data_IF_322025206926
#
_entry.id   IF_322025206926
#
_cell.length_a   1.000
_cell.length_b   1.000
_cell.length_c   1.000
_cell.angle_alpha   90.00
_cell.angle_beta   90.00
_cell.angle_gamma   90.00
#
_symmetry.space_group_name_H-M   'P 1'
#
loop_
_entity.id
_entity.type
_entity.pdbx_description
1 polymer ?
2 non-polymer ?
3 water ?
#
# COMPACT_ATOMS: atom_id res chain seq x y z
N UNK A 3 -16.44 -8.07 -0.84
CA UNK A 3 -15.46 -7.02 -0.58
C UNK A 3 -14.09 -7.60 -0.24
N UNK A 4 -13.30 -7.91 -1.27
CA UNK A 4 -11.98 -8.52 -1.09
C UNK A 4 -11.09 -8.39 -2.33
N UNK A 5 -9.83 -8.81 -2.19
CA UNK A 5 -8.77 -8.60 -3.19
C UNK A 5 -8.97 -9.22 -4.56
N UNK A 6 -8.30 -8.63 -5.54
CA UNK A 6 -8.49 -8.98 -6.94
C UNK A 6 -7.17 -8.98 -7.67
N UNK A 7 -6.12 -8.55 -6.98
CA UNK A 7 -4.83 -8.29 -7.63
C UNK A 7 -3.63 -8.95 -6.99
N UNK A 8 -2.57 -9.10 -7.78
CA UNK A 8 -1.29 -9.56 -7.29
C UNK A 8 -0.17 -8.78 -7.96
N UNK A 9 1.02 -8.91 -7.39
CA UNK A 9 2.24 -8.29 -7.92
C UNK A 9 3.13 -9.33 -8.58
N UNK A 10 3.73 -8.95 -9.69
CA UNK A 10 4.65 -9.82 -10.37
C UNK A 10 5.63 -8.95 -11.14
N UNK A 11 6.65 -9.59 -11.70
CA UNK A 11 7.63 -8.87 -12.49
C UNK A 11 6.91 -8.39 -13.75
N UNK A 12 7.12 -7.14 -14.11
CA UNK A 12 6.40 -6.55 -15.24
C UNK A 12 7.10 -6.74 -16.57
N UNK A 13 6.32 -6.84 -17.64
CA UNK A 13 6.84 -6.88 -19.00
C UNK A 13 7.26 -5.49 -19.43
N UNK A 14 6.87 -4.50 -18.64
CA UNK A 14 7.29 -3.13 -18.87
C UNK A 14 8.58 -2.83 -18.11
N UNK A 15 9.04 -3.79 -17.33
CA UNK A 15 10.22 -3.62 -16.50
C UNK A 15 9.84 -3.38 -15.05
N UNK A 16 10.57 -3.98 -14.12
CA UNK A 16 10.30 -3.77 -12.72
C UNK A 16 9.10 -4.56 -12.23
N UNK A 17 8.29 -3.92 -11.38
CA UNK A 17 7.09 -4.55 -10.82
C UNK A 17 5.86 -4.00 -11.51
N UNK A 18 4.76 -4.73 -11.43
CA UNK A 18 3.49 -4.23 -11.91
C UNK A 18 2.34 -4.90 -11.20
N UNK A 19 1.14 -4.37 -11.35
CA UNK A 19 -0.03 -5.01 -10.76
C UNK A 19 -0.77 -5.84 -11.80
N UNK A 20 -1.22 -7.02 -11.41
CA UNK A 20 -1.90 -7.92 -12.34
C UNK A 20 -3.26 -8.40 -11.83
N UNK A 21 -4.09 -8.91 -12.73
CA UNK A 21 -5.43 -9.35 -12.38
C UNK A 21 -5.45 -10.81 -11.90
N UNK A 22 -6.11 -11.09 -10.79
CA UNK A 22 -6.12 -12.48 -10.33
C UNK A 22 -7.13 -13.31 -11.13
N UNK A 23 -8.25 -12.68 -11.44
CA UNK A 23 -9.33 -13.28 -12.22
C UNK A 23 -9.83 -12.28 -13.27
N UNK A 24 -11.07 -12.41 -13.72
CA UNK A 24 -11.57 -11.46 -14.70
C UNK A 24 -12.19 -10.20 -14.12
N UNK A 25 -11.87 -9.04 -14.70
CA UNK A 25 -12.48 -7.82 -14.22
C UNK A 25 -13.26 -7.08 -15.30
N UNK A 26 -14.51 -6.75 -15.01
CA UNK A 26 -15.40 -6.07 -15.94
C UNK A 26 -15.30 -4.56 -15.83
N UNK A 27 -15.68 -3.90 -16.92
CA UNK A 27 -15.65 -2.45 -17.06
C UNK A 27 -16.33 -1.74 -15.88
N UNK A 28 -15.62 -0.76 -15.33
CA UNK A 28 -16.05 0.04 -14.19
C UNK A 28 -16.21 -0.74 -12.90
N UNK A 29 -15.84 -2.01 -12.92
CA UNK A 29 -15.69 -2.72 -11.65
C UNK A 29 -14.50 -2.16 -10.89
N UNK A 30 -14.65 -2.14 -9.58
CA UNK A 30 -13.56 -1.71 -8.72
C UNK A 30 -12.42 -2.72 -8.67
N UNK A 31 -11.21 -2.25 -8.96
CA UNK A 31 -10.03 -3.10 -8.98
C UNK A 31 -9.33 -3.12 -7.61
N UNK A 32 -9.23 -1.97 -6.98
CA UNK A 32 -8.64 -1.86 -5.67
C UNK A 32 -9.08 -0.56 -5.04
N UNK A 33 -9.23 -0.57 -3.72
CA UNK A 33 -9.55 0.62 -2.96
C UNK A 33 -8.38 0.96 -2.05
N UNK A 34 -7.69 2.05 -2.33
CA UNK A 34 -6.52 2.42 -1.60
C UNK A 34 -6.78 3.50 -0.56
N UNK A 35 -6.41 3.23 0.71
CA UNK A 35 -6.36 4.24 1.76
C UNK A 35 -5.27 5.19 1.41
N UNK A 36 -5.28 6.38 1.98
CA UNK A 36 -4.24 7.33 1.65
C UNK A 36 -3.63 7.96 2.86
N UNK A 37 -2.42 8.43 2.66
CA UNK A 37 -1.69 9.17 3.66
C UNK A 37 -1.47 10.58 3.16
N UNK A 38 -1.74 11.56 4.01
CA UNK A 38 -1.53 12.95 3.65
C UNK A 38 -0.09 13.35 3.88
N UNK A 39 0.55 13.90 2.87
CA UNK A 39 1.89 14.39 3.06
C UNK A 39 1.94 15.89 2.84
N UNK A 40 2.38 16.61 3.86
CA UNK A 40 2.56 18.04 3.83
C UNK A 40 3.56 18.50 2.78
N UNK A 41 3.18 19.52 2.01
CA UNK A 41 4.00 20.02 0.91
C UNK A 41 5.40 20.39 1.28
N UNK A 42 5.56 21.01 2.45
CA UNK A 42 6.87 21.37 2.97
C UNK A 42 7.77 20.13 3.19
N UNK A 43 7.16 18.95 3.17
CA UNK A 43 7.86 17.73 3.51
C UNK A 43 7.82 16.66 2.43
N UNK A 44 7.50 17.05 1.20
CA UNK A 44 7.45 16.09 0.12
C UNK A 44 8.85 15.60 -0.24
N UNK A 45 9.09 14.29 -0.12
CA UNK A 45 10.30 13.63 -0.63
C UNK A 45 10.37 13.69 -2.18
N UNK A 46 11.50 14.12 -2.73
CA UNK A 46 11.63 14.39 -4.16
C UNK A 46 11.40 13.18 -5.05
N UNK A 47 11.78 11.99 -4.59
CA UNK A 47 11.62 10.80 -5.41
C UNK A 47 10.17 10.35 -5.41
N UNK A 48 9.35 11.07 -4.67
CA UNK A 48 7.95 10.71 -4.53
C UNK A 48 7.00 11.69 -5.21
N UNK A 49 7.54 12.79 -5.73
CA UNK A 49 6.75 13.88 -6.31
C UNK A 49 5.79 13.41 -7.41
N UNK A 50 6.31 12.63 -8.35
CA UNK A 50 5.53 12.16 -9.46
C UNK A 50 4.58 11.04 -9.12
N UNK A 51 4.29 10.85 -7.85
CA UNK A 51 3.43 9.72 -7.46
C UNK A 51 2.34 10.08 -6.50
N UNK A 52 2.28 11.36 -6.16
CA UNK A 52 1.29 11.87 -5.24
C UNK A 52 0.07 12.43 -5.95
N UNK A 53 -1.06 12.40 -5.26
CA UNK A 53 -2.30 12.87 -5.85
C UNK A 53 -2.83 14.07 -5.09
N UNK A 54 -3.61 14.89 -5.78
CA UNK A 54 -4.25 16.02 -5.15
C UNK A 54 -5.55 15.54 -4.52
N UNK A 55 -5.82 16.00 -3.30
CA UNK A 55 -7.07 15.68 -2.62
C UNK A 55 -8.31 16.41 -3.13
N UNK A 56 -8.34 16.71 -4.42
CA UNK A 56 -9.46 17.45 -5.01
C UNK A 56 -10.63 16.51 -5.30
N UNK A 77 -2.01 22.72 0.30
CA UNK A 77 -1.14 22.50 1.47
C UNK A 77 -0.64 21.04 1.65
N UNK A 78 -1.34 20.07 1.08
CA UNK A 78 -0.97 18.65 1.25
C UNK A 78 -1.21 17.85 -0.04
N UNK A 79 -0.56 16.70 -0.15
CA UNK A 79 -0.78 15.77 -1.25
C UNK A 79 -0.91 14.35 -0.69
N UNK A 80 -1.27 13.40 -1.52
CA UNK A 80 -1.70 12.10 -1.03
C UNK A 80 -0.82 10.98 -1.50
N UNK A 81 -0.43 10.11 -0.56
CA UNK A 81 0.28 8.88 -0.92
C UNK A 81 -0.69 7.69 -0.82
N UNK A 82 -1.00 7.07 -1.96
CA UNK A 82 -1.91 5.93 -1.96
C UNK A 82 -1.21 4.66 -1.44
N UNK A 83 -1.89 3.95 -0.56
CA UNK A 83 -1.34 2.75 -0.01
C UNK A 83 -1.76 1.57 -0.84
N UNK A 84 -1.79 0.38 -0.24
CA UNK A 84 -1.99 -0.85 -0.98
C UNK A 84 -0.97 -0.84 -2.09
N UNK A 85 -1.37 -1.27 -3.28
CA UNK A 85 -0.47 -1.26 -4.44
C UNK A 85 -0.67 -0.01 -5.29
N UNK A 86 -1.35 0.98 -4.72
CA UNK A 86 -1.69 2.21 -5.43
C UNK A 86 -0.63 2.87 -6.29
N UNK A 87 0.58 3.01 -5.79
CA UNK A 87 1.64 3.64 -6.55
C UNK A 87 2.36 2.66 -7.49
N UNK A 88 2.07 1.36 -7.40
CA UNK A 88 2.83 0.39 -8.19
C UNK A 88 2.27 0.15 -9.62
N UNK A 89 1.06 0.62 -9.91
CA UNK A 89 0.46 0.42 -11.23
C UNK A 89 1.25 1.10 -12.32
N UNK A 90 1.66 0.36 -13.33
CA UNK A 90 2.40 1.01 -14.41
C UNK A 90 1.46 1.88 -15.25
N UNK A 91 2.03 2.79 -16.02
CA UNK A 91 1.23 3.67 -16.85
C UNK A 91 1.33 3.32 -18.32
N UNK A 92 0.33 3.68 -19.10
CA UNK A 92 0.35 3.33 -20.51
C UNK A 92 -0.48 4.28 -21.35
N UNK A 93 -0.02 4.50 -22.59
CA UNK A 93 -0.78 5.30 -23.54
C UNK A 93 -2.07 4.57 -23.92
N UNK A 94 -2.06 3.25 -23.77
CA UNK A 94 -3.24 2.44 -24.02
C UNK A 94 -3.67 1.76 -22.72
N UNK A 95 -4.33 2.53 -21.85
CA UNK A 95 -4.60 2.09 -20.48
C UNK A 95 -5.80 1.20 -20.38
N UNK A 96 -5.77 0.23 -19.47
CA UNK A 96 -6.97 -0.53 -19.24
C UNK A 96 -7.60 -0.21 -17.87
N UNK A 97 -7.05 0.76 -17.14
CA UNK A 97 -7.61 1.14 -15.84
C UNK A 97 -7.52 2.62 -15.56
N UNK A 98 -8.31 3.09 -14.62
CA UNK A 98 -8.22 4.50 -14.27
C UNK A 98 -8.54 4.73 -12.80
N UNK A 99 -8.22 5.93 -12.33
CA UNK A 99 -8.18 6.27 -10.92
C UNK A 99 -9.08 7.40 -10.53
N UNK A 100 -9.80 7.26 -9.42
CA UNK A 100 -10.53 8.41 -8.88
C UNK A 100 -10.20 8.59 -7.40
N UNK A 101 -10.08 9.83 -6.95
CA UNK A 101 -9.95 10.15 -5.55
C UNK A 101 -11.35 10.41 -5.04
N UNK A 102 -11.72 9.78 -3.93
CA UNK A 102 -13.06 9.91 -3.36
C UNK A 102 -12.94 10.29 -1.90
N UNK A 103 -13.83 11.14 -1.42
CA UNK A 103 -13.79 11.54 -0.02
C UNK A 103 -14.66 10.67 0.90
N UNK A 104 -14.29 10.59 2.17
CA UNK A 104 -15.13 9.93 3.16
C UNK A 104 -15.36 10.89 4.34
N UNK A 105 -16.57 10.89 4.91
CA UNK A 105 -16.89 11.77 6.03
C UNK A 105 -17.64 11.07 7.17
N UNK A 116 -1.31 11.46 9.69
CA UNK A 116 -1.47 10.01 9.53
C UNK A 116 -2.34 9.66 8.31
N UNK A 117 -3.36 8.82 8.51
CA UNK A 117 -4.28 8.45 7.43
C UNK A 117 -5.24 9.59 7.06
N UNK A 118 -5.53 9.76 5.78
CA UNK A 118 -6.44 10.82 5.41
C UNK A 118 -7.82 10.29 5.14
N UNK A 119 -8.79 11.19 5.18
CA UNK A 119 -10.15 10.84 4.86
C UNK A 119 -10.34 10.80 3.34
N UNK A 120 -9.26 10.53 2.61
CA UNK A 120 -9.43 10.28 1.19
C UNK A 120 -9.06 8.87 0.81
N UNK A 121 -9.59 8.44 -0.33
CA UNK A 121 -9.36 7.09 -0.79
C UNK A 121 -9.15 7.11 -2.29
N UNK A 122 -8.23 6.30 -2.77
CA UNK A 122 -8.00 6.25 -4.17
C UNK A 122 -8.63 4.99 -4.68
N UNK A 123 -9.55 5.13 -5.64
CA UNK A 123 -10.20 3.94 -6.15
C UNK A 123 -9.78 3.69 -7.54
N UNK A 124 -9.38 2.45 -7.78
CA UNK A 124 -8.98 2.01 -9.09
C UNK A 124 -10.08 1.22 -9.81
N UNK A 125 -10.48 1.72 -10.98
CA UNK A 125 -11.54 1.10 -11.78
C UNK A 125 -11.01 0.54 -13.08
N UNK A 126 -11.59 -0.56 -13.54
CA UNK A 126 -11.27 -1.11 -14.85
C UNK A 126 -11.88 -0.25 -15.98
N UNK A 127 -11.05 0.13 -16.94
CA UNK A 127 -11.50 0.95 -18.06
C UNK A 127 -12.09 0.12 -19.23
N UNK A 128 -11.39 -0.95 -19.58
CA UNK A 128 -11.90 -1.93 -20.51
C UNK A 128 -12.19 -3.17 -19.69
N UNK A 129 -12.53 -4.26 -20.34
CA UNK A 129 -12.63 -5.49 -19.60
C UNK A 129 -11.24 -6.08 -19.53
N UNK A 130 -10.82 -6.47 -18.32
CA UNK A 130 -9.47 -6.97 -18.09
C UNK A 130 -9.48 -8.48 -17.92
N UNK A 131 -8.62 -9.17 -18.65
CA UNK A 131 -8.58 -10.62 -18.60
C UNK A 131 -7.78 -11.12 -17.41
N UNK A 132 -7.91 -12.41 -17.09
CA UNK A 132 -7.09 -12.98 -16.05
C UNK A 132 -5.62 -12.74 -16.41
N UNK A 133 -4.83 -12.32 -15.42
CA UNK A 133 -3.38 -12.14 -15.57
C UNK A 133 -2.96 -11.11 -16.58
N UNK A 134 -3.90 -10.23 -16.95
CA UNK A 134 -3.55 -9.05 -17.71
C UNK A 134 -2.90 -8.07 -16.74
N UNK A 135 -1.90 -7.34 -17.22
CA UNK A 135 -1.34 -6.31 -16.39
C UNK A 135 -2.30 -5.16 -16.36
N UNK A 136 -2.54 -4.63 -15.17
CA UNK A 136 -3.42 -3.49 -15.02
C UNK A 136 -2.63 -2.20 -15.24
N UNK A 137 -2.98 -1.45 -16.27
CA UNK A 137 -2.28 -0.21 -16.57
C UNK A 137 -3.18 1.00 -16.52
N UNK A 138 -2.60 2.14 -16.18
CA UNK A 138 -3.37 3.31 -15.88
C UNK A 138 -2.85 4.42 -16.75
N UNK A 139 -3.74 5.33 -17.12
CA UNK A 139 -3.42 6.47 -17.97
C UNK A 139 -2.51 7.49 -17.32
N UNK A 140 -2.08 8.45 -18.13
CA UNK A 140 -1.23 9.53 -17.66
C UNK A 140 -1.98 10.72 -17.09
N UNK A 141 -3.27 10.82 -17.39
CA UNK A 141 -4.08 11.91 -16.85
C UNK A 141 -4.05 13.12 -17.75
N UNK A 142 -4.96 14.07 -17.52
CA UNK A 142 -5.05 15.23 -18.41
C UNK A 142 -4.19 16.40 -17.97
N UNK A 143 -2.93 16.34 -18.39
CA UNK A 143 -2.02 17.45 -18.30
C UNK A 143 -1.08 17.24 -19.45
N UNK A 144 -0.48 18.32 -19.93
CA UNK A 144 0.41 18.19 -21.06
C UNK A 144 1.81 17.89 -20.58
N UNK A 145 2.06 18.21 -19.32
CA UNK A 145 3.40 18.23 -18.79
C UNK A 145 3.61 17.11 -17.79
N UNK A 146 2.54 16.42 -17.46
CA UNK A 146 2.61 15.16 -16.73
C UNK A 146 1.79 14.18 -17.56
N UNK B 6 -6.12 -13.07 2.12
CA UNK B 6 -5.48 -13.26 3.42
C UNK B 6 -5.93 -12.21 4.47
N UNK B 7 -5.91 -10.93 4.12
CA UNK B 7 -6.22 -9.84 5.06
C UNK B 7 -7.23 -8.81 4.48
N UNK B 8 -7.94 -8.08 5.34
CA UNK B 8 -8.79 -6.99 4.87
C UNK B 8 -8.73 -5.79 5.81
N UNK B 9 -9.28 -4.67 5.35
CA UNK B 9 -9.32 -3.45 6.13
C UNK B 9 -10.70 -3.14 6.67
N UNK B 10 -10.75 -2.65 7.90
CA UNK B 10 -12.00 -2.28 8.51
C UNK B 10 -11.76 -1.25 9.58
N UNK B 11 -12.85 -0.72 10.12
CA UNK B 11 -12.70 0.21 11.22
C UNK B 11 -12.24 -0.55 12.46
N UNK B 12 -11.25 -0.01 13.15
CA UNK B 12 -10.74 -0.65 14.34
C UNK B 12 -11.48 -0.15 15.57
N UNK B 13 -11.59 -1.01 16.57
CA UNK B 13 -12.18 -0.64 17.85
C UNK B 13 -11.19 0.22 18.60
N UNK B 14 -9.96 0.28 18.11
CA UNK B 14 -8.98 1.20 18.67
C UNK B 14 -9.11 2.56 18.01
N UNK B 15 -9.99 2.67 17.01
CA UNK B 15 -10.16 3.91 16.27
C UNK B 15 -9.48 3.95 14.91
N UNK B 16 -10.13 4.56 13.93
CA UNK B 16 -9.52 4.71 12.63
C UNK B 16 -9.54 3.41 11.86
N UNK B 17 -8.45 3.13 11.16
CA UNK B 17 -8.35 1.89 10.38
C UNK B 17 -7.43 0.84 10.99
N UNK B 18 -7.67 -0.41 10.62
CA UNK B 18 -6.76 -1.48 10.98
C UNK B 18 -6.84 -2.62 10.00
N UNK B 19 -5.88 -3.53 10.08
CA UNK B 19 -5.83 -4.69 9.21
C UNK B 19 -6.44 -5.87 9.95
N UNK B 20 -7.27 -6.65 9.27
CA UNK B 20 -7.94 -7.79 9.89
C UNK B 20 -7.69 -9.09 9.15
N UNK B 21 -7.95 -10.20 9.84
CA UNK B 21 -7.73 -11.51 9.27
C UNK B 21 -8.97 -12.02 8.57
N UNK B 22 -8.78 -12.41 7.34
CA UNK B 22 -9.86 -12.88 6.52
C UNK B 22 -10.20 -14.29 6.94
N UNK B 23 -9.15 -15.04 7.27
CA UNK B 23 -9.27 -16.43 7.71
C UNK B 23 -8.38 -16.67 8.93
N UNK B 24 -7.97 -17.92 9.15
CA UNK B 24 -7.09 -18.25 10.26
C UNK B 24 -5.62 -18.16 9.88
N UNK B 25 -4.79 -17.59 10.74
CA UNK B 25 -3.36 -17.58 10.47
C UNK B 25 -2.63 -18.30 11.61
N UNK B 26 -1.76 -19.23 11.25
CA UNK B 26 -1.03 -20.02 12.23
C UNK B 26 0.24 -19.28 12.60
N UNK B 27 0.76 -19.56 13.79
CA UNK B 27 1.98 -18.95 14.29
C UNK B 27 3.12 -19.07 13.29
N UNK B 28 3.80 -17.95 13.01
CA UNK B 28 4.91 -17.85 12.04
C UNK B 28 4.52 -18.00 10.54
N UNK B 29 3.24 -18.12 10.25
CA UNK B 29 2.83 -17.96 8.85
C UNK B 29 3.02 -16.49 8.42
N UNK B 30 3.39 -16.28 7.17
CA UNK B 30 3.52 -14.94 6.61
C UNK B 30 2.15 -14.35 6.41
N UNK B 31 1.92 -13.17 6.96
CA UNK B 31 0.62 -12.52 6.86
C UNK B 31 0.52 -11.63 5.60
N UNK B 32 1.59 -10.90 5.28
CA UNK B 32 1.63 -10.04 4.13
C UNK B 32 3.07 -9.76 3.82
N UNK B 33 3.36 -9.57 2.55
CA UNK B 33 4.66 -9.12 2.12
C UNK B 33 4.52 -7.72 1.46
N UNK B 34 5.09 -6.72 2.09
CA UNK B 34 4.96 -5.36 1.64
C UNK B 34 6.20 -4.92 0.88
N UNK B 35 5.98 -4.43 -0.34
CA UNK B 35 7.04 -3.72 -1.03
C UNK B 35 7.35 -2.42 -0.28
N UNK B 36 8.54 -1.87 -0.49
CA UNK B 36 8.91 -0.69 0.24
C UNK B 36 9.52 0.35 -0.65
N UNK B 37 9.44 1.59 -0.20
CA UNK B 37 10.10 2.69 -0.88
C UNK B 37 11.12 3.31 0.04
N UNK B 38 12.29 3.63 -0.49
CA UNK B 38 13.30 4.29 0.29
C UNK B 38 13.06 5.78 0.39
N UNK B 39 13.01 6.26 1.62
CA UNK B 39 12.87 7.68 1.85
C UNK B 39 14.14 8.18 2.50
N UNK B 40 14.73 9.14 1.81
CA UNK B 40 15.94 9.82 2.23
C UNK B 40 15.77 10.53 3.59
N UNK B 41 16.73 10.33 4.50
CA UNK B 41 16.62 10.79 5.89
C UNK B 41 16.38 12.28 6.02
N UNK B 42 17.06 13.09 5.21
CA UNK B 42 16.81 14.53 5.20
C UNK B 42 15.38 14.87 4.76
N UNK B 43 14.62 13.90 4.26
CA UNK B 43 13.34 14.22 3.65
C UNK B 43 12.15 13.53 4.27
N UNK B 44 12.31 13.00 5.47
CA UNK B 44 11.21 12.30 6.11
C UNK B 44 10.11 13.25 6.58
N UNK B 45 8.90 13.02 6.10
CA UNK B 45 7.71 13.68 6.63
C UNK B 45 7.51 13.27 8.07
N UNK B 46 7.31 14.26 8.94
CA UNK B 46 7.26 14.02 10.36
C UNK B 46 6.10 13.09 10.78
N UNK B 47 4.96 13.15 10.09
CA UNK B 47 3.83 12.32 10.48
C UNK B 47 3.98 10.86 10.03
N UNK B 48 5.13 10.56 9.41
CA UNK B 48 5.43 9.22 8.92
C UNK B 48 6.53 8.53 9.71
N UNK B 49 7.14 9.27 10.63
CA UNK B 49 8.25 8.78 11.43
C UNK B 49 7.96 7.46 12.17
N UNK B 50 6.82 7.36 12.83
CA UNK B 50 6.53 6.14 13.58
C UNK B 50 6.14 4.99 12.66
N UNK B 51 6.49 5.07 11.37
CA UNK B 51 6.12 4.03 10.42
C UNK B 51 7.24 3.63 9.47
N UNK B 52 8.42 4.22 9.62
CA UNK B 52 9.54 3.88 8.75
C UNK B 52 10.46 2.86 9.39
N UNK B 53 11.12 2.05 8.56
CA UNK B 53 11.97 0.99 9.05
C UNK B 53 13.36 1.17 8.54
N UNK B 54 14.33 0.66 9.28
CA UNK B 54 15.70 0.69 8.83
C UNK B 54 15.99 -0.54 7.97
N UNK B 55 16.68 -0.34 6.85
CA UNK B 55 17.10 -1.45 6.02
C UNK B 55 18.27 -2.18 6.63
N UNK B 77 21.49 6.07 6.13
CA UNK B 77 21.36 7.16 5.14
C UNK B 77 19.92 7.32 4.61
N UNK B 78 19.11 6.26 4.71
CA UNK B 78 17.75 6.22 4.19
C UNK B 78 16.83 5.40 5.12
N UNK B 79 15.52 5.48 4.93
CA UNK B 79 14.57 4.64 5.66
C UNK B 79 13.56 4.03 4.69
N UNK B 80 12.75 3.12 5.18
CA UNK B 80 11.89 2.36 4.32
C UNK B 80 10.44 2.58 4.65
N UNK B 81 9.67 2.88 3.62
CA UNK B 81 8.24 3.02 3.72
C UNK B 81 7.53 1.79 3.15
N UNK B 82 6.80 1.10 4.01
CA UNK B 82 6.09 -0.08 3.53
C UNK B 82 4.80 0.26 2.77
N UNK B 83 4.62 -0.37 1.63
CA UNK B 83 3.39 -0.24 0.88
C UNK B 83 2.49 -1.38 1.28
N UNK B 84 1.57 -1.76 0.40
CA UNK B 84 0.49 -2.65 0.81
C UNK B 84 -0.15 -2.01 2.02
N UNK B 85 -0.53 -2.83 2.99
CA UNK B 85 -1.12 -2.30 4.21
C UNK B 85 -0.12 -2.17 5.34
N UNK B 86 1.15 -2.22 5.00
CA UNK B 86 2.22 -2.11 5.98
C UNK B 86 2.05 -1.01 7.02
N UNK B 87 1.59 0.15 6.58
CA UNK B 87 1.48 1.30 7.44
C UNK B 87 0.22 1.27 8.31
N UNK B 88 -0.74 0.44 7.94
CA UNK B 88 -2.05 0.48 8.57
C UNK B 88 -2.22 -0.44 9.80
N UNK B 89 -1.28 -1.35 10.05
CA UNK B 89 -1.39 -2.20 11.22
C UNK B 89 -1.28 -1.39 12.48
N UNK B 90 -2.27 -1.51 13.35
CA UNK B 90 -2.22 -0.81 14.63
C UNK B 90 -1.21 -1.41 15.61
N UNK B 91 -0.93 -0.65 16.64
CA UNK B 91 0.06 -1.11 17.60
C UNK B 91 -0.62 -1.55 18.88
N UNK B 92 0.03 -2.43 19.63
CA UNK B 92 -0.56 -2.95 20.85
C UNK B 92 0.54 -3.45 21.77
N UNK B 93 0.33 -3.32 23.08
CA UNK B 93 1.19 -3.93 24.09
C UNK B 93 0.97 -5.44 24.07
N UNK B 94 -0.17 -5.88 23.53
CA UNK B 94 -0.44 -7.31 23.36
C UNK B 94 -0.62 -7.68 21.89
N UNK B 95 0.49 -7.75 21.14
CA UNK B 95 0.53 -7.88 19.68
C UNK B 95 0.36 -9.31 19.20
N UNK B 96 -0.30 -9.54 18.08
CA UNK B 96 -0.36 -10.90 17.57
C UNK B 96 0.49 -11.11 16.36
N UNK B 97 1.25 -10.09 15.98
CA UNK B 97 2.10 -10.19 14.81
C UNK B 97 3.39 -9.43 14.95
N UNK B 98 4.34 -9.74 14.10
CA UNK B 98 5.60 -9.02 14.16
C UNK B 98 6.18 -8.81 12.76
N UNK B 99 7.18 -7.95 12.67
CA UNK B 99 7.64 -7.42 11.42
C UNK B 99 9.12 -7.68 11.20
N UNK B 100 9.51 -8.17 10.04
CA UNK B 100 10.93 -8.23 9.72
C UNK B 100 11.18 -7.63 8.35
N UNK B 101 12.31 -6.94 8.19
CA UNK B 101 12.74 -6.44 6.89
C UNK B 101 13.77 -7.40 6.24
N UNK B 102 13.53 -7.77 4.97
CA UNK B 102 14.39 -8.72 4.24
C UNK B 102 14.84 -8.18 2.90
N UNK B 103 16.05 -8.49 2.47
CA UNK B 103 16.52 -7.98 1.19
C UNK B 103 15.98 -8.88 0.08
N UNK B 104 15.80 -8.31 -1.11
CA UNK B 104 15.36 -9.10 -2.24
C UNK B 104 16.22 -8.93 -3.47
N UNK B 105 16.25 -9.98 -4.28
CA UNK B 105 16.96 -9.99 -5.55
C UNK B 105 16.37 -8.95 -6.50
N UNK B 106 17.10 -7.85 -6.67
CA UNK B 106 16.71 -6.81 -7.60
C UNK B 106 16.59 -7.35 -9.04
N UNK B 115 13.79 5.76 -4.82
CA UNK B 115 13.51 6.09 -6.20
C UNK B 115 12.11 5.59 -6.55
N UNK B 116 12.07 4.39 -7.12
CA UNK B 116 10.81 3.69 -7.24
C UNK B 116 10.77 2.71 -6.06
N UNK B 117 10.49 1.45 -6.33
CA UNK B 117 10.48 0.42 -5.31
C UNK B 117 11.92 0.11 -4.88
N UNK B 118 12.12 -0.27 -3.62
CA UNK B 118 13.46 -0.69 -3.20
C UNK B 118 13.53 -2.21 -3.19
N UNK B 119 14.75 -2.74 -3.18
CA UNK B 119 14.98 -4.18 -3.08
C UNK B 119 14.89 -4.68 -1.65
N UNK B 120 14.11 -4.00 -0.84
CA UNK B 120 13.78 -4.48 0.47
C UNK B 120 12.31 -4.76 0.52
N UNK B 121 11.93 -5.56 1.48
CA UNK B 121 10.57 -5.96 1.63
C UNK B 121 10.27 -6.03 3.13
N UNK B 122 9.06 -5.68 3.51
CA UNK B 122 8.68 -5.83 4.88
C UNK B 122 7.75 -6.98 4.94
N UNK B 123 8.06 -7.96 5.79
CA UNK B 123 7.21 -9.11 5.96
C UNK B 123 6.54 -9.10 7.32
N UNK B 124 5.24 -9.33 7.34
CA UNK B 124 4.49 -9.44 8.58
C UNK B 124 4.20 -10.91 8.90
N UNK B 125 4.59 -11.35 10.09
CA UNK B 125 4.37 -12.72 10.52
C UNK B 125 3.42 -12.74 11.72
N UNK B 126 2.63 -13.80 11.85
CA UNK B 126 1.83 -14.01 13.04
C UNK B 126 2.71 -14.50 14.24
N UNK B 127 2.57 -13.84 15.38
CA UNK B 127 3.32 -14.22 16.57
C UNK B 127 2.57 -15.37 17.27
N UNK B 128 1.25 -15.26 17.35
CA UNK B 128 0.40 -16.37 17.77
C UNK B 128 -0.55 -16.81 16.68
N UNK B 129 -1.48 -17.69 17.02
CA UNK B 129 -2.53 -18.09 16.10
C UNK B 129 -3.66 -17.07 16.11
N UNK B 130 -4.02 -16.59 14.92
CA UNK B 130 -5.03 -15.57 14.76
C UNK B 130 -6.30 -16.09 14.14
N UNK B 131 -7.44 -15.77 14.76
CA UNK B 131 -8.71 -16.24 14.24
C UNK B 131 -9.24 -15.38 13.10
N UNK B 132 -10.25 -15.87 12.40
CA UNK B 132 -10.93 -15.08 11.38
C UNK B 132 -11.47 -13.80 11.99
N UNK B 133 -11.26 -12.70 11.28
CA UNK B 133 -11.75 -11.36 11.64
C UNK B 133 -11.18 -10.80 12.95
N UNK B 134 -10.10 -11.39 13.44
CA UNK B 134 -9.36 -10.74 14.48
C UNK B 134 -8.58 -9.60 13.86
N UNK B 135 -8.44 -8.52 14.62
CA UNK B 135 -7.57 -7.46 14.18
C UNK B 135 -6.13 -7.88 14.37
N UNK B 136 -5.30 -7.66 13.37
CA UNK B 136 -3.89 -7.96 13.46
C UNK B 136 -3.11 -6.79 14.05
N UNK B 137 -2.45 -7.02 15.19
CA UNK B 137 -1.69 -5.98 15.89
C UNK B 137 -0.18 -6.28 16.06
N UNK B 138 0.59 -5.22 16.09
CA UNK B 138 2.04 -5.25 15.98
C UNK B 138 2.62 -4.42 17.14
N UNK B 139 3.87 -4.64 17.52
CA UNK B 139 4.51 -3.91 18.64
C UNK B 139 4.71 -2.42 18.36
N UNK B 140 5.17 -1.69 19.37
CA UNK B 140 5.43 -0.26 19.21
C UNK B 140 6.78 -0.01 18.55
N UNK B 141 7.65 -1.01 18.58
CA UNK B 141 8.95 -0.90 17.93
C UNK B 141 9.93 -0.27 18.91
N UNK B 142 9.38 0.64 19.72
CA UNK B 142 10.13 1.39 20.71
C UNK B 142 10.12 0.69 22.07
N UNK B 143 11.23 0.03 22.38
CA UNK B 143 11.46 -0.48 23.72
C UNK B 143 12.97 -0.43 23.96
N UNK B 144 13.38 -0.48 25.22
CA UNK B 144 14.79 -0.42 25.56
C UNK B 144 15.45 -1.79 25.50
X LIG C 1 0.99 11.01 -9.71
X LIG D 1 -4.74 13.88 -9.04
X LIG E 1 -14.76 -8.61 3.88
X LIG F 1 -5.00 8.87 11.70
X LIG G 1 -15.53 -1.61 8.27
X LIG H 1 9.33 19.18 12.54
X LIG I 1 1.98 -10.44 -0.81
#
# INVERSE_FOLDING_TARGET
NDIQKKIYIGKSSLGGLGVFSLEGIKKNEIIEICPTVSICNEEIPRNLVDYLYEGKEPSKNKAIVDIIINRKKETSNYKLLPLGYGILYNHSDIPNAYVEIHKINKNQIKQKQDVTVSNNVMIVYAYNNIQKDDEILISYGHSWWK
NDIQKKIYIGKSSLGGLGVFSLEGIKKNEIIEICPTVSICNEEIPRNLVDYLYEGKEPSKNKAIVDIIINRKKETSNYKLLPLGYGILYNHSDIPNAYVEIHKINKNQIKQKQDVTVSNNVMIVYAYNNIQKDDEILISYGHSWWK
UNX UNK
UNX UNK
UNX UNK
UNX UNK
UNX UNK
UNX UNK
UNX UNK
#
